data_IF_994648172056
#
_entry.id   IF_994648172056
#
_cell.length_a   1.000
_cell.length_b   1.000
_cell.length_c   1.000
_cell.angle_alpha   90.00
_cell.angle_beta   90.00
_cell.angle_gamma   90.00
#
_symmetry.space_group_name_H-M   'P 1'
#
loop_
_entity.id
_entity.type
_entity.pdbx_description
1 polymer ?
#
# COMPACT_ATOMS: atom_id res chain seq x y z
N UNK A 1 -1.72 -23.92 -1.31
CA UNK A 1 -1.33 -23.93 -2.84
C UNK A 1 -3.22 -24.44 -3.40
N UNK A 2 -3.81 -25.23 -3.12
CA UNK A 2 -5.19 -25.78 -3.94
C UNK A 2 -6.18 -25.00 -3.17
N UNK A 3 -6.21 -23.75 -2.44
CA UNK A 3 -7.19 -23.41 -1.81
C UNK A 3 -6.87 -22.04 -2.74
N UNK A 4 -5.58 -21.24 -2.91
CA UNK A 4 -5.32 -20.21 -3.95
C UNK A 4 -5.64 -20.12 -5.06
N UNK A 5 -5.86 -21.80 -5.70
CA UNK A 5 -6.03 -21.84 -6.90
C UNK A 5 -7.24 -21.94 -7.19
N UNK A 6 -8.44 -22.28 -6.14
CA UNK A 6 -9.90 -22.16 -5.79
C UNK A 6 -10.10 -20.74 -5.91
N UNK A 7 -9.78 -20.13 -5.37
CA UNK A 7 -9.99 -18.38 -5.07
C UNK A 7 -9.81 -17.73 -6.30
N UNK A 8 -8.43 -18.12 -6.51
CA UNK A 8 -8.13 -17.12 -8.18
C UNK A 8 -9.01 -17.74 -8.85
N UNK A 9 -9.70 -19.41 -9.38
CA UNK A 9 -10.82 -19.09 -10.41
C UNK A 9 -12.12 -18.72 -9.63
N UNK A 10 -12.59 -18.20 -8.56
CA UNK A 10 -14.03 -17.22 -8.21
C UNK A 10 -13.70 -15.95 -8.54
N UNK A 11 -12.61 -15.19 -8.85
CA UNK A 11 -12.22 -13.90 -9.43
C UNK A 11 -12.49 -13.97 -11.05
N UNK A 12 -13.75 -12.91 -11.21
CA UNK A 12 -13.64 -12.98 -12.83
C UNK A 12 -12.66 -12.04 -13.42
N UNK A 13 -12.14 -12.78 -14.51
CA UNK A 13 -11.46 -12.39 -15.82
C UNK A 13 -9.73 -12.12 -15.20
N UNK A 14 -9.44 -13.02 -13.88
CA UNK A 14 -8.55 -13.04 -13.79
C UNK A 14 -7.39 -13.27 -14.27
N UNK A 15 -7.26 -14.18 -15.30
CA UNK A 15 -6.21 -14.59 -16.27
C UNK A 15 -5.79 -13.50 -16.97
N UNK A 16 -6.58 -12.16 -17.25
CA UNK A 16 -6.65 -11.07 -18.38
C UNK A 16 -5.59 -9.75 -17.91
N UNK A 17 -5.87 -9.93 -16.38
CA UNK A 17 -5.07 -8.43 -15.14
C UNK A 17 -3.84 -8.79 -15.40
N UNK A 18 -2.93 -7.93 -15.61
CA UNK A 18 -1.17 -7.48 -15.75
C UNK A 18 -1.15 -8.41 -14.61
N UNK A 19 0.18 -8.63 -15.19
CA UNK A 19 0.97 -9.95 -14.08
C UNK A 19 1.19 -9.40 -12.61
N UNK A 20 1.71 -7.61 -12.26
CA UNK A 20 1.44 -7.14 -11.49
C UNK A 20 0.35 -7.35 -10.55
N UNK A 21 -0.91 -6.93 -10.80
CA UNK A 21 -2.12 -7.17 -9.94
C UNK A 21 -2.16 -8.66 -10.03
N UNK A 22 -2.11 -9.48 -10.55
CA UNK A 22 -1.85 -10.77 -10.24
C UNK A 22 -0.86 -11.16 -9.15
N UNK A 23 0.21 -10.93 -9.16
CA UNK A 23 1.06 -10.57 -7.85
C UNK A 23 0.74 -9.99 -6.90
N UNK A 24 -0.22 -8.79 -6.69
CA UNK A 24 -0.70 -8.26 -5.96
C UNK A 24 -1.56 -9.15 -5.01
N UNK A 25 -2.36 -9.53 -5.89
CA UNK A 25 -3.89 -10.67 -5.89
C UNK A 25 -3.14 -12.21 -4.96
N UNK A 26 -2.35 -12.79 -5.69
CA UNK A 26 -1.21 -13.88 -4.56
C UNK A 26 -0.92 -13.68 -3.24
N UNK A 27 -0.45 -11.88 -3.28
CA UNK A 27 -0.08 -12.11 -2.54
C UNK A 27 -1.31 -11.36 -0.65
N UNK A 28 -1.73 -10.72 -1.28
CA UNK A 28 -2.96 -10.30 -0.50
C UNK A 28 -3.77 -11.86 0.13
N UNK A 29 -4.06 -12.77 -1.24
CA UNK A 29 -4.60 -13.73 -0.75
C UNK A 29 -3.89 -14.65 0.18
N UNK A 30 -2.32 -14.56 0.33
CA UNK A 30 -1.59 -15.79 1.07
C UNK A 30 -1.05 -14.69 2.27
N UNK A 31 -1.57 -13.54 2.33
CA UNK A 31 -0.94 -12.61 3.63
C UNK A 31 -0.87 -13.48 4.98
N UNK A 32 -0.37 -13.35 5.75
CA UNK A 32 0.19 -14.09 6.83
C UNK A 32 0.22 -15.55 6.58
N UNK A 33 0.66 -16.26 5.55
CA UNK A 33 0.97 -17.72 5.22
C UNK A 33 1.97 -17.35 4.67
N UNK A 34 2.82 -16.86 4.05
CA UNK A 34 3.71 -15.70 3.48
C UNK A 34 5.14 -15.48 4.48
N UNK A 35 6.05 -15.78 4.24
CA UNK A 35 7.24 -15.03 5.13
C UNK A 35 7.53 -13.78 4.11
N UNK A 36 7.63 -12.55 4.45
CA UNK A 36 7.26 -11.14 4.43
C UNK A 36 8.57 -10.16 5.27
N UNK A 37 8.47 -10.42 6.37
CA UNK A 37 9.89 -10.23 6.52
C UNK A 37 11.16 -10.64 6.76
N UNK A 38 12.08 -9.83 6.60
CA UNK A 38 13.30 -10.16 7.21
C UNK A 38 13.79 -11.10 8.59
N UNK A 39 13.98 -12.21 8.69
CA UNK A 39 14.57 -12.75 9.98
C UNK A 39 15.12 -11.47 11.55
N UNK A 40 15.93 -10.89 11.05
CA UNK A 40 16.47 -10.10 12.25
C UNK A 40 15.44 -9.05 12.57
N UNK A 41 14.53 -9.04 11.97
CA UNK A 41 13.25 -7.57 12.29
C UNK A 41 12.66 -8.07 13.55
N UNK A 42 12.07 -9.81 13.74
CA UNK A 42 12.03 -10.29 14.95
C UNK A 42 12.43 -10.18 16.40
N UNK A 43 14.17 -10.07 15.77
CA UNK A 43 14.44 -10.05 17.43
C UNK A 43 14.76 -8.42 18.07
N UNK A 44 14.90 -7.46 16.77
CA UNK A 44 15.67 -6.37 17.36
C UNK A 44 14.43 -5.31 16.73
N UNK A 45 13.81 -5.23 15.50
CA UNK A 45 12.65 -4.21 15.06
C UNK A 45 11.47 -4.37 15.59
N UNK A 46 10.85 -5.31 15.51
CA UNK A 46 9.78 -5.97 15.81
C UNK A 46 9.14 -6.26 17.56
N UNK A 47 9.71 -6.77 18.51
CA UNK A 47 10.15 -7.39 19.30
C UNK A 47 8.87 -7.59 20.39
N UNK A 48 8.35 -5.90 20.49
CA UNK A 48 7.19 -5.53 21.17
C UNK A 48 5.95 -6.04 21.02
N UNK A 49 6.00 -6.44 19.84
CA UNK A 49 4.66 -7.11 18.84
C UNK A 49 4.56 -8.56 18.92
N UNK A 50 3.27 -9.37 19.02
CA UNK A 50 3.56 -10.59 19.00
C UNK A 50 3.15 -11.10 17.38
N UNK A 51 4.34 -10.61 16.61
CA UNK A 51 3.69 -11.45 15.49
C UNK A 51 4.38 -12.88 14.92
N UNK A 52 3.57 -13.54 14.59
CA UNK A 52 3.81 -15.27 14.31
C UNK A 52 5.34 -15.38 13.57
N UNK A 53 5.85 -16.43 13.82
CA UNK A 53 7.18 -16.98 13.33
C UNK A 53 7.38 -17.00 11.36
N UNK A 54 6.23 -17.56 11.25
CA UNK A 54 5.79 -17.92 9.44
C UNK A 54 5.80 -16.46 9.19
N UNK A 55 5.56 -15.37 9.26
CA UNK A 55 6.18 -13.84 8.88
C UNK A 55 7.31 -13.86 8.48
N UNK A 56 8.45 -14.19 9.20
CA UNK A 56 9.42 -13.97 8.42
C UNK A 56 10.37 -14.76 7.90
N UNK A 57 11.37 -14.47 7.22
CA UNK A 57 12.01 -15.13 5.94
C UNK A 57 12.95 -15.85 7.21
N UNK A 58 13.28 -16.87 6.45
CA UNK A 58 14.61 -17.97 6.92
C UNK A 58 15.49 -16.85 6.59
N UNK A 59 16.53 -17.14 7.88
CA UNK A 59 17.88 -15.90 7.42
C UNK A 59 18.98 -15.92 6.31
N UNK A 60 18.67 -17.30 5.71
CA UNK A 60 19.57 -17.41 4.25
C UNK A 60 18.43 -16.57 3.31
N UNK A 61 17.59 -15.92 3.23
CA UNK A 61 16.58 -16.06 2.36
C UNK A 61 15.94 -14.30 2.55
N UNK A 62 17.24 -13.75 3.48
CA UNK A 62 16.35 -12.34 3.67
C UNK A 62 15.76 -11.23 2.67
N UNK A 63 17.35 -11.30 1.61
CA UNK A 63 16.58 -10.52 0.69
C UNK A 63 15.76 -10.68 -0.02
N UNK A 64 14.90 -11.96 0.14
CA UNK A 64 13.84 -12.44 -0.95
C UNK A 64 12.23 -11.67 0.20
N UNK A 65 12.24 -10.82 1.55
CA UNK A 65 11.67 -10.05 1.81
C UNK A 65 10.91 -8.83 0.97
N UNK A 66 9.45 -9.59 1.12
CA UNK A 66 8.90 -7.99 0.34
C UNK A 66 9.08 -7.28 0.99
N UNK A 67 8.46 -6.72 2.37
CA UNK A 67 8.90 -5.77 3.73
C UNK A 67 10.13 -5.94 4.37
N UNK A 68 11.16 -4.60 3.59
CA UNK A 68 12.04 -5.20 3.78
C UNK A 68 12.78 -3.66 3.62
N UNK A 69 13.70 -2.93 4.38
CA UNK A 69 14.68 -1.63 4.39
C UNK A 69 15.49 -1.77 3.56
N UNK A 70 15.92 -0.97 2.58
CA UNK A 70 16.93 -1.10 1.63
C UNK A 70 18.29 0.00 2.66
N UNK A 71 17.44 1.20 3.44
CA UNK A 71 18.91 1.97 3.99
C UNK A 71 18.34 1.78 5.21
N UNK A 72 17.61 1.64 6.18
CA UNK A 72 17.11 2.30 7.40
C UNK A 72 16.07 1.53 8.12
N UNK A 73 16.63 0.19 8.74
CA UNK A 73 15.57 -0.80 9.28
C UNK A 73 15.26 0.28 10.49
N UNK A 74 15.47 0.60 11.33
CA UNK A 74 14.98 1.44 12.13
C UNK A 74 13.49 2.20 11.90
N UNK A 75 13.41 2.68 10.60
CA UNK A 75 12.63 3.75 9.79
C UNK A 75 11.70 2.62 9.43
N UNK A 76 11.84 1.67 8.93
CA UNK A 76 11.22 0.62 8.32
C UNK A 76 10.26 -0.03 9.49
N UNK A 77 10.67 -0.47 10.41
CA UNK A 77 9.93 -0.96 11.50
C UNK A 77 9.20 0.25 12.40
N UNK A 78 9.86 1.31 12.55
CA UNK A 78 8.80 2.61 12.85
C UNK A 78 7.55 2.31 12.01
N UNK A 79 7.79 2.80 10.79
CA UNK A 79 6.44 2.75 9.66
C UNK A 79 5.35 1.53 9.82
N UNK A 80 6.07 0.50 10.21
CA UNK A 80 5.34 -0.47 10.10
C UNK A 80 4.18 -0.88 11.45
N UNK A 81 5.10 -0.35 12.86
CA UNK A 81 4.57 0.01 13.87
C UNK A 81 3.34 0.77 13.53
N UNK A 82 3.40 2.14 13.13
CA UNK A 82 2.22 3.02 12.77
C UNK A 82 1.05 2.29 12.23
N UNK A 83 1.27 1.14 11.54
CA UNK A 83 0.35 0.69 10.91
C UNK A 83 -0.21 -0.11 11.83
N UNK A 84 0.18 -1.14 12.66
CA UNK A 84 -0.26 -1.85 13.92
C UNK A 84 -1.17 -1.11 14.76
N UNK A 85 -0.39 -0.16 15.12
CA UNK A 85 -1.49 1.41 15.87
C UNK A 85 -2.63 1.35 15.46
N UNK A 86 -3.37 1.63 14.16
CA UNK A 86 -4.51 1.76 13.87
C UNK A 86 -5.60 1.48 14.20
N UNK A 87 -5.45 0.04 15.01
CA UNK A 87 -6.50 -0.60 15.48
C UNK A 87 -6.70 0.16 17.21
N UNK A 88 -5.63 0.43 17.45
CA UNK A 88 -5.83 0.82 18.82
C UNK A 88 -6.69 2.10 19.13
N UNK A 89 -5.94 2.96 17.94
CA UNK A 89 -5.82 4.59 17.97
C UNK A 89 -7.42 3.94 17.22
N UNK A 90 -8.51 3.92 16.36
CA UNK A 90 -9.27 3.78 15.54
C UNK A 90 -10.52 3.49 17.14
N UNK A 91 -10.30 2.29 17.99
CA UNK A 91 -11.24 2.24 19.17
C UNK A 91 -10.88 2.69 19.91
N UNK A 92 -9.81 3.80 20.36
CA UNK A 92 -9.74 5.13 21.35
C UNK A 92 -10.95 5.96 20.73
N UNK A 93 -10.73 6.55 19.45
CA UNK A 93 -11.35 7.47 18.95
C UNK A 93 -13.03 7.20 18.93
N UNK A 94 -13.10 6.25 18.64
CA UNK A 94 -14.55 5.51 19.02
C UNK A 94 -15.12 5.56 20.07
N UNK A 95 -14.27 4.99 21.28
CA UNK A 95 -14.69 5.33 22.51
C UNK A 95 -14.98 7.18 23.00
N UNK A 96 -14.29 8.02 23.08
CA UNK A 96 -13.97 8.97 22.92
C UNK A 96 -15.48 10.03 21.65
N UNK A 97 -16.04 9.25 20.86
CA UNK A 97 -16.75 9.16 20.50
C UNK A 97 -16.52 10.52 19.07
N UNK A 98 -15.26 10.74 18.80
CA UNK A 98 -13.80 11.34 17.63
C UNK A 98 -14.85 10.48 16.13
N UNK A 99 -15.55 10.07 15.77
CA UNK A 99 -16.24 9.66 14.67
C UNK A 99 -15.75 10.03 13.26
N UNK A 100 -15.72 11.11 13.18
CA UNK A 100 -15.38 12.06 12.19
C UNK A 100 -13.89 12.19 11.85
N UNK A 101 -13.26 11.54 12.65
CA UNK A 101 -11.76 12.52 12.84
C UNK A 101 -10.70 10.64 12.63
N UNK A 102 -11.69 9.36 12.48
CA UNK A 102 -11.30 8.03 12.25
C UNK A 102 -10.55 7.68 10.76
N UNK A 103 -11.24 8.52 10.15
CA UNK A 103 -11.24 8.10 7.94
C UNK A 103 -9.70 9.33 8.17
N UNK A 104 -9.78 10.32 8.61
CA UNK A 104 -8.38 11.15 8.77
C UNK A 104 -7.22 10.69 9.43
N UNK A 105 -7.16 9.70 10.74
CA UNK A 105 -6.20 8.97 11.87
C UNK A 105 -5.81 7.75 10.19
N UNK A 106 -6.86 7.57 10.00
CA UNK A 106 -6.25 5.74 9.37
C UNK A 106 -5.22 6.67 7.90
N UNK A 107 -6.26 7.11 7.31
CA UNK A 107 -4.88 7.98 5.87
C UNK A 107 -3.79 8.76 6.35
N UNK A 108 -3.94 9.02 7.51
CA UNK A 108 -2.34 9.36 8.06
C UNK A 108 -1.26 8.53 8.10
N UNK A 109 -1.78 7.53 8.43
CA UNK A 109 -0.57 5.96 8.80
C UNK A 109 -0.21 5.62 7.82
N UNK A 110 -1.68 5.24 7.04
CA UNK A 110 -1.32 5.19 5.51
C UNK A 110 -0.28 5.76 4.53
N UNK A 111 -0.81 6.89 4.42
CA UNK A 111 0.49 7.75 4.02
C UNK A 111 1.84 7.94 4.58
N UNK A 112 2.10 7.99 5.53
CA UNK A 112 3.73 8.12 6.47
C UNK A 112 4.08 6.40 6.33
N UNK A 113 3.55 5.35 5.60
CA UNK A 113 3.83 3.92 5.62
C UNK A 113 4.16 4.59 3.85
N UNK A 114 3.66 5.10 3.09
CA UNK A 114 3.68 4.96 1.78
C UNK A 114 4.87 6.46 1.80
N UNK A 115 5.25 7.60 2.14
CA UNK A 115 6.27 7.98 2.28
C UNK A 115 7.86 7.13 3.13
N UNK A 116 7.83 6.65 3.93
CA UNK A 116 8.87 5.76 4.43
C UNK A 116 9.25 5.04 3.71
N UNK A 117 8.51 4.53 2.48
CA UNK A 117 8.77 3.27 1.13
C UNK A 117 9.28 3.98 -0.29
N UNK A 118 8.60 4.90 0.19
CA UNK A 118 9.17 6.08 -1.19
C UNK A 118 10.75 6.66 -0.85
N UNK A 119 10.67 6.93 0.41
CA UNK A 119 12.43 7.57 1.32
C UNK A 119 13.23 6.50 0.80
N UNK A 120 12.62 4.96 1.15
CA UNK A 120 13.84 4.02 1.16
C UNK A 120 13.73 3.66 -0.18
N UNK A 121 13.22 3.92 -0.64
CA UNK A 121 13.22 3.51 -2.23
C UNK A 121 14.86 4.38 -2.84
N UNK A 122 14.92 5.78 -2.56
CA UNK A 122 16.47 6.54 -2.67
C UNK A 122 15.91 7.37 -4.37
N UNK A 123 14.37 6.98 -4.31
CA UNK A 123 13.94 8.01 -5.26
C UNK A 123 13.81 9.21 -4.59
N UNK A 124 12.81 9.76 -3.30
CA UNK A 124 12.32 11.17 -2.38
C UNK A 124 13.17 11.76 -2.45
N UNK A 125 13.19 13.03 -3.20
CA UNK A 125 13.73 14.60 -3.65
C UNK A 125 14.86 14.38 -4.69
N UNK A 126 14.94 12.86 -4.97
CA UNK A 126 16.20 12.80 -6.02
C UNK A 126 15.66 12.51 -7.42
N UNK A 127 14.57 12.23 -7.79
CA UNK A 127 13.30 12.05 -9.28
C UNK A 127 12.55 12.49 -8.89
N UNK A 128 12.16 13.01 -10.31
CA UNK A 128 10.97 13.54 -11.06
C UNK A 128 9.93 12.27 -11.05
N UNK A 129 9.01 11.93 -9.57
CA UNK A 129 8.52 10.70 -10.22
C UNK A 129 6.80 11.05 -9.15
N UNK A 130 5.72 10.55 -9.37
CA UNK A 130 4.31 10.29 -9.23
C UNK A 130 4.62 9.27 -8.21
N UNK A 131 3.98 9.41 -7.09
CA UNK A 131 3.57 8.27 -6.57
C UNK A 131 2.20 7.33 -7.53
N UNK A 132 2.82 6.40 -7.30
CA UNK A 132 1.74 5.12 -8.26
C UNK A 132 0.76 4.75 -6.63
N UNK A 133 1.08 5.25 -5.74
CA UNK A 133 -0.25 4.58 -4.33
C UNK A 133 -0.99 5.95 -4.34
N UNK A 134 -1.90 6.29 -3.60
CA UNK A 134 -3.12 6.89 -3.86
C UNK A 134 -4.13 6.46 -2.36
N UNK A 135 -4.75 7.81 -1.33
CA UNK A 135 -5.67 7.77 -0.25
C UNK A 135 -6.47 8.36 -0.68
N UNK A 136 -8.03 8.20 -1.02
CA UNK A 136 -9.12 8.51 -0.75
C UNK A 136 -9.44 8.68 0.30
N UNK A 137 -10.07 9.77 1.12
CA UNK A 137 -10.79 9.81 2.13
C UNK A 137 -12.26 10.00 2.43
N UNK A 138 -13.43 9.37 2.93
CA UNK A 138 -14.85 9.77 2.77
C UNK A 138 -15.18 9.91 3.90
N UNK A 139 -15.55 11.25 4.43
CA UNK A 139 -15.68 11.09 5.66
C UNK A 139 -17.13 11.80 6.23
N UNK A 140 -18.25 11.39 4.69
CA UNK A 140 -19.10 10.92 5.28
C UNK A 140 -19.59 10.27 4.73
N UNK A 141 -20.32 9.05 5.29
CA UNK A 141 -20.67 7.02 4.34
C UNK A 141 -21.85 7.57 3.33
N UNK A 142 -22.89 8.77 3.28
CA UNK A 142 -23.88 8.75 2.40
C UNK A 142 -23.31 9.17 1.06
N UNK A 143 -22.20 9.70 0.84
CA UNK A 143 -21.16 10.31 -0.33
C UNK A 143 -20.91 9.10 -1.28
N UNK A 144 -21.00 7.83 -0.29
CA UNK A 144 -20.40 6.49 -1.23
C UNK A 144 -21.65 5.74 -1.21
N UNK A 145 -22.86 6.02 -1.30
CA UNK A 145 -24.36 5.33 -1.39
C UNK A 145 -24.27 4.41 -2.65
N UNK A 146 -23.66 4.43 -3.66
CA UNK A 146 -23.35 3.62 -4.77
C UNK A 146 -21.68 3.30 -4.79
N UNK A 147 -21.35 2.60 -4.88
CA UNK A 147 -20.01 1.69 -4.84
C UNK A 147 -19.53 2.62 -6.20
N UNK A 148 -20.23 2.67 -7.67
CA UNK A 148 -20.38 3.48 -8.99
C UNK A 148 -19.36 5.22 -8.23
N UNK A 149 -20.06 5.63 -7.31
CA UNK A 149 -19.15 6.79 -6.69
C UNK A 149 -17.51 6.65 -6.17
N UNK A 150 -16.88 5.71 -5.82
CA UNK A 150 -15.67 5.49 -5.56
C UNK A 150 -15.16 4.50 -6.78
N UNK A 151 -15.78 3.73 -7.80
CA UNK A 151 -15.08 3.66 -9.10
C UNK A 151 -15.02 4.78 -9.46
N UNK A 152 -15.69 5.62 -9.80
CA UNK A 152 -15.39 7.22 -10.52
C UNK A 152 -14.21 8.29 -10.06
N UNK A 153 -14.43 7.85 -8.53
CA UNK A 153 -13.32 8.86 -8.15
C UNK A 153 -12.41 7.94 -8.27
N UNK A 154 -11.94 6.51 -8.14
CA UNK A 154 -10.34 5.69 -8.66
C UNK A 154 -9.95 6.13 -10.03
N UNK A 155 -11.24 6.20 -11.46
CA UNK A 155 -11.06 6.30 -12.42
C UNK A 155 -10.28 7.96 -12.83
N UNK A 156 -10.74 8.94 -11.88
CA UNK A 156 -10.29 10.88 -11.73
C UNK A 156 -8.74 10.08 -11.30
N UNK A 157 -8.35 9.31 -10.50
CA UNK A 157 -7.28 9.51 -10.04
C UNK A 157 -6.07 8.80 -11.23
N UNK A 158 -6.89 7.52 -11.88
CA UNK A 158 -5.95 6.71 -12.86
C UNK A 158 -5.64 8.00 -14.04
N UNK A 159 -7.14 8.89 -14.67
CA UNK A 159 -6.51 9.99 -15.39
C UNK A 159 -5.38 11.08 -15.01
N UNK A 160 -5.69 11.54 -13.70
CA UNK A 160 -4.62 12.23 -13.37
C UNK A 160 -3.32 11.92 -13.16
N UNK A 161 -3.02 10.68 -12.64
CA UNK A 161 -1.84 9.43 -12.78
C UNK A 161 -1.09 10.11 -14.09
N UNK A 162 -2.31 9.42 -14.98
CA UNK A 162 -1.27 9.63 -16.58
C UNK A 162 -1.11 10.73 -16.87
N UNK A 163 -2.42 12.11 -16.92
CA UNK A 163 -1.71 13.30 -17.61
C UNK A 163 -0.61 13.72 -16.54
N UNK A 164 -0.10 13.97 -15.68
CA UNK A 164 1.05 13.86 -14.78
C UNK A 164 2.24 13.15 -15.89
N UNK A 165 2.20 12.07 -16.02
CA UNK A 165 3.66 11.36 -16.88
C UNK A 165 3.50 11.91 -18.20
N UNK A 166 2.30 12.39 -18.74
CA UNK A 166 1.84 13.07 -20.11
C UNK A 166 2.97 14.03 -20.52
N UNK A 167 2.68 14.94 -19.29
CA UNK A 167 3.20 16.38 -19.16
C UNK A 167 4.61 15.92 -19.21
N UNK A 168 5.11 15.47 -17.90
CA UNK A 168 6.65 14.54 -18.00
C UNK A 168 7.54 14.33 -19.12
N UNK A 169 6.91 13.78 -20.20
CA UNK A 169 7.04 13.14 -21.11
C UNK A 169 7.75 11.90 -21.20
N UNK A 170 7.31 11.15 -20.33
CA UNK A 170 7.86 9.91 -19.63
C UNK A 170 6.96 8.43 -20.00
N UNK A 171 7.74 7.95 -20.80
CA UNK A 171 7.21 6.96 -21.93
C UNK A 171 6.78 5.81 -20.41
N UNK A 172 7.89 5.33 -20.02
CA UNK A 172 8.10 4.33 -18.96
C UNK A 172 8.20 4.31 -17.42
N UNK A 173 6.64 4.29 -16.93
CA UNK A 173 6.17 4.63 -15.34
C UNK A 173 5.34 3.60 -15.01
N UNK A 174 5.76 3.35 -13.71
CA UNK A 174 4.42 1.90 -13.37
C UNK A 174 3.34 2.29 -13.29
N UNK A 175 2.58 1.11 -14.13
CA UNK A 175 1.16 1.11 -14.88
C UNK A 175 0.27 0.77 -13.95
N UNK A 176 0.91 -0.40 -12.62
CA UNK A 176 -0.43 -0.50 -11.87
C UNK A 176 -0.30 0.47 -10.28
N UNK A 177 -1.23 1.19 -10.41
CA UNK A 177 -1.40 1.93 -9.49
C UNK A 177 -2.49 1.29 -8.07
N UNK A 178 -1.67 1.16 -7.09
CA UNK A 178 -3.02 1.40 -5.84
C UNK A 178 -3.70 2.04 -5.02
N UNK A 179 -4.89 2.02 -4.99
CA UNK A 179 -5.80 3.14 -4.15
C UNK A 179 -6.17 2.62 -2.73
N UNK A 180 -5.92 3.33 -2.30
CA UNK A 180 -6.72 2.84 -0.70
C UNK A 180 -8.02 3.98 -0.60
N UNK A 181 -9.12 3.48 -0.23
CA UNK A 181 -10.31 4.16 -0.39
C UNK A 181 -10.73 3.90 1.61
N UNK A 182 -11.00 5.36 1.94
CA UNK A 182 -10.82 5.02 3.41
C UNK A 182 -12.35 5.45 3.91
N UNK A 183 -13.25 4.77 4.19
CA UNK A 183 -14.73 5.06 4.58
C UNK A 183 -14.99 5.11 6.20
N UNK A 184 -14.48 6.35 7.39
CA UNK A 184 -14.61 6.17 8.48
C UNK A 184 -13.83 4.96 8.59
N UNK A 185 -14.07 3.53 9.36
CA UNK A 185 -12.82 2.56 9.71
C UNK A 185 -12.78 1.54 8.83
N UNK A 186 -13.22 1.47 7.30
CA UNK A 186 -13.45 0.78 6.56
C UNK A 186 -12.22 0.90 5.78
N UNK A 187 -11.29 0.42 5.29
CA UNK A 187 -10.31 0.88 4.09
C UNK A 187 -10.40 -0.15 3.06
N UNK A 188 -10.84 0.42 1.98
CA UNK A 188 -11.02 -1.05 0.86
C UNK A 188 -9.39 -0.51 -0.27
N UNK A 189 -9.13 -2.00 -1.00
CA UNK A 189 -7.68 -1.82 -1.51
C UNK A 189 -8.33 -1.80 -2.68
N UNK A 190 -7.89 -1.20 -3.40
CA UNK A 190 -7.81 -1.21 -5.62
C UNK A 190 -6.81 -1.15 -5.53
N UNK A 191 -6.76 -1.66 -7.13
CA UNK A 191 -5.61 -1.27 -7.71
C UNK A 191 -6.24 -0.89 -9.63
N UNK A 192 -5.52 -0.06 -9.91
CA UNK A 192 -5.76 -0.06 -11.42
C UNK A 192 -4.69 -0.05 -12.37
N UNK A 193 -5.33 -0.61 -13.69
CA UNK A 193 -3.79 -0.78 -14.80
C UNK A 193 -4.11 0.78 -15.63
N UNK A 194 -3.44 1.70 -15.57
CA UNK A 194 -3.51 3.35 -16.84
C UNK A 194 -3.56 2.89 -18.17
N UNK A 195 -3.43 1.54 -18.53
CA UNK A 195 -3.53 1.55 -20.14
C UNK A 195 -4.84 1.29 -20.91
N UNK A 196 -5.78 0.46 -19.93
CA UNK A 196 -6.70 0.34 -19.77
C UNK A 196 -7.66 1.36 -19.90
N UNK A 197 -7.12 2.63 -19.20
CA UNK A 197 -7.79 3.92 -19.42
C UNK A 197 -8.72 4.27 -18.61
N UNK A 198 -9.83 4.97 -18.43
CA UNK A 198 -11.02 5.41 -17.96
C UNK A 198 -12.34 3.98 -17.90
N UNK A 199 -12.12 3.48 -19.17
CA UNK A 199 -12.84 2.53 -19.15
C UNK A 199 -12.76 1.04 -18.36
N UNK A 200 -11.46 1.33 -17.92
CA UNK A 200 -10.76 -0.17 -17.19
C UNK A 200 -11.25 0.08 -15.60
N UNK A 201 -12.52 -1.03 -15.40
CA UNK A 201 -12.95 -1.22 -14.09
C UNK A 201 -11.44 -1.41 -12.64
N UNK A 202 -11.79 -0.31 -11.16
CA UNK A 202 -10.74 -0.96 -10.64
C UNK A 202 -10.99 -2.14 -10.36
N UNK A 203 -9.43 -3.28 -9.77
CA UNK A 203 -9.69 -4.71 -9.48
C UNK A 203 -9.64 -4.45 -8.15
N UNK A 204 -10.66 -4.49 -7.15
CA UNK A 204 -11.15 -4.80 -5.91
C UNK A 204 -10.18 -6.00 -5.69
N UNK A 205 -9.27 -5.77 -4.50
CA UNK A 205 -8.59 -6.91 -3.24
C UNK A 205 -8.71 -7.15 -1.94
N UNK A 206 -9.30 -6.17 -1.42
CA UNK A 206 -9.34 -6.28 0.18
C UNK A 206 -10.63 -4.86 0.67
N UNK A 207 -11.75 -5.54 1.59
CA UNK A 207 -12.05 -4.86 2.83
C UNK A 207 -11.30 -4.88 4.14
N UNK A 208 -10.98 -3.69 4.63
CA UNK A 208 -10.14 -4.05 5.46
C UNK A 208 -10.76 -3.41 7.07
N UNK A 209 -11.32 -4.06 7.84
CA UNK A 209 -12.26 -3.50 8.87
C UNK A 209 -10.98 -3.28 9.83
N UNK A 210 -10.68 -1.85 10.11
CA UNK A 210 -10.02 -1.55 11.04
C UNK A 210 -10.63 -1.35 12.84
N UNK A 211 -11.75 -1.63 12.73
CA UNK A 211 -12.45 -1.62 14.18
C UNK A 211 -12.37 -2.78 14.75
N UNK A 212 -12.11 -3.77 14.02
CA UNK A 212 -12.24 -5.80 14.44
C UNK A 212 -10.66 -5.89 15.11
N UNK A 213 -10.42 -5.68 16.15
CA UNK A 213 -9.17 -5.78 17.03
C UNK A 213 -8.47 -7.15 16.79
N UNK A 214 -9.10 -8.39 16.61
CA UNK A 214 -8.56 -9.50 15.61
C UNK A 214 -7.53 -9.25 14.72
N UNK A 215 -7.91 -8.34 13.90
CA UNK A 215 -7.58 -8.08 12.64
C UNK A 215 -6.27 -6.99 12.41
N UNK A 216 -5.71 -6.73 13.08
CA UNK A 216 -4.68 -5.51 13.14
C UNK A 216 -3.34 -6.01 12.36
N UNK A 217 -3.07 -7.28 12.54
CA UNK A 217 -2.05 -7.99 11.77
C UNK A 217 -2.17 -7.91 10.27
N UNK A 218 -3.41 -8.76 10.19
CA UNK A 218 -4.04 -8.85 8.83
C UNK A 218 -4.14 -7.98 7.86
N UNK A 219 -4.72 -6.58 8.60
CA UNK A 219 -4.51 -5.95 7.90
C UNK A 219 -3.90 -4.54 7.85
N UNK A 220 -2.97 -4.58 8.75
CA UNK A 220 -2.08 -4.21 8.44
C UNK A 220 -0.43 -4.76 7.22
N UNK A 221 -0.89 -5.93 7.25
CA UNK A 221 0.40 -6.68 6.32
C UNK A 221 -0.44 -6.54 5.05
N UNK A 222 -1.69 -6.44 4.73
CA UNK A 222 -2.79 -6.17 3.46
C UNK A 222 -2.19 -4.58 2.72
N UNK A 223 -2.14 -3.47 3.87
CA UNK A 223 -1.68 -2.25 3.91
C UNK A 223 -0.15 -2.38 3.09
N UNK A 224 0.84 -3.29 3.90
CA UNK A 224 2.51 -2.62 4.03
C UNK A 224 3.06 -3.61 2.46
N UNK A 225 1.52 -4.94 1.92
CA UNK A 225 1.78 -5.74 0.82
C UNK A 225 1.67 -4.98 -0.64
N UNK A 226 0.79 -3.97 -0.39
CA UNK A 226 0.08 -3.11 -1.48
C UNK A 226 1.47 -2.00 -2.21
N UNK A 227 1.20 -1.54 -0.81
CA UNK A 227 2.57 -0.57 -0.62
C UNK A 227 3.72 -0.89 -1.53
N UNK A 228 4.56 -1.90 -0.61
CA UNK A 228 5.65 -2.40 -0.99
C UNK A 228 5.44 -3.02 -2.59
N UNK A 229 4.45 -3.63 -3.08
CA UNK A 229 4.51 -3.86 -4.65
C UNK A 229 4.53 -2.52 -5.39
N UNK A 230 3.88 -1.56 -4.82
CA UNK A 230 3.98 -0.33 -5.91
C UNK A 230 5.32 0.49 -5.37
N UNK A 231 6.07 0.26 -4.10
CA UNK A 231 7.57 0.83 -4.37
C UNK A 231 8.39 -0.46 -5.46
N UNK A 232 8.61 -1.66 -4.99
CA UNK A 232 9.10 -2.42 -6.38
C UNK A 232 9.05 -1.92 -7.89
N UNK A 233 7.87 -1.72 -8.18
CA UNK A 233 7.41 -1.10 -9.38
C UNK A 233 7.70 0.02 -9.70
N UNK A 234 7.84 1.48 -8.57
CA UNK A 234 8.71 2.48 -9.00
C UNK A 234 10.13 2.35 -9.06
N UNK A 235 10.83 1.18 -8.48
CA UNK A 235 12.80 1.04 -8.18
C UNK A 235 12.78 0.31 -9.64
N UNK A 236 11.95 -0.37 -10.66
CA UNK A 236 11.77 -1.13 -11.48
C UNK A 236 11.99 -0.01 -12.33
N UNK A 237 11.29 1.24 -12.70
CA UNK A 237 11.55 2.47 -13.39
C UNK A 237 12.52 3.75 -13.28
N UNK A 238 13.41 3.18 -12.13
CA UNK A 238 13.80 4.52 -11.89
C UNK A 238 14.55 5.33 -12.44
N UNK A 239 14.76 4.61 -13.85
CA UNK A 239 16.21 5.11 -14.78
C UNK A 239 15.40 5.65 -15.49
N UNK A 240 14.32 5.91 -15.94
CA UNK A 240 13.36 6.91 -16.68
C UNK A 240 13.05 8.13 -15.71
N UNK A 241 13.05 7.83 -14.90
CA UNK A 241 12.63 9.75 -14.22
C UNK A 241 14.31 10.31 -14.44
N UNK A 242 13.58 11.49 -14.71
CA UNK A 242 14.36 12.60 -14.25
C UNK A 242 15.21 12.66 -13.42
N UNK A 243 16.29 13.10 -13.25
CA UNK A 243 17.44 13.77 -11.67
C UNK A 243 16.34 15.43 -11.42
N UNK A 244 16.12 15.38 -10.35
CA UNK A 244 16.10 16.85 -10.03
C UNK A 244 17.35 17.00 -9.54
N UNK A 245 17.59 18.47 -9.88
CA UNK A 245 18.77 19.16 -9.05
C UNK A 245 19.24 19.02 -8.27
N UNK A 246 20.55 18.40 -7.56
CA UNK A 246 20.63 18.69 -5.93
C UNK A 246 19.98 19.71 -5.21
N UNK A 247 18.80 20.00 -4.59
CA UNK A 247 18.57 20.80 -3.59
C UNK A 247 19.48 20.45 -2.51
N UNK A 248 20.06 21.27 -2.03
CA UNK A 248 21.06 21.39 -0.92
C UNK A 248 20.26 20.64 0.21
N UNK A 249 20.36 19.66 1.20
CA UNK A 249 19.63 19.09 1.91
C UNK A 249 19.99 19.87 3.30
N UNK A 250 19.13 21.11 3.20
CA UNK A 250 19.22 21.92 4.62
C UNK A 250 19.58 20.61 5.57
N UNK A 251 20.53 20.38 6.23
CA UNK A 251 21.14 19.81 7.46
C UNK A 251 20.39 20.54 8.45
N UNK A 252 19.51 20.28 8.81
CA UNK A 252 18.74 20.10 9.87
C UNK A 252 18.06 19.29 10.93
N UNK A 253 18.44 18.79 11.70
CA UNK A 253 18.34 18.18 13.06
C UNK A 253 16.71 16.83 13.50
#
# INVERSE_FOLDING_TARGET
>A
MQEYEQARQQMPGIDNWPAEARLLHGLLYLRGLYPLMPSDWRLWGLRDHPLPEELFMPAEQDENALIRAEKNEYHATKAMRGLFEIHALVRAYRQGGQHDLIASLISRHINQFVRWAEKDSGLFKKRDYVSPVFTIVYTNTQAVGSGQAVVNKCREVVEDYRAEWEERATENYPRLITIFVVIQHIVLVFAADTEVGASGEPFAFAELDMSKKAYWLNTSIAIAIAVMVARRALVAHRESFAKLEDVEDDVDL
#
